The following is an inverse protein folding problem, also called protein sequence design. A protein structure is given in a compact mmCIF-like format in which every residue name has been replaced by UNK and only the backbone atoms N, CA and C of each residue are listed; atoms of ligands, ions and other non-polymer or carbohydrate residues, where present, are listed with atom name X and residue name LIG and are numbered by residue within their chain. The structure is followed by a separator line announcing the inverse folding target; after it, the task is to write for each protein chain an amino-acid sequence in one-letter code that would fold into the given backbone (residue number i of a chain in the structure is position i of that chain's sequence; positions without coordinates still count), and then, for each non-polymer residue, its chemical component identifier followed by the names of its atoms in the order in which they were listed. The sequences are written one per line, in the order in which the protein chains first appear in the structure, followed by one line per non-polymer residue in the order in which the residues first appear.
data_IF_926311166462
#
_entry.id   IF_926311166462
#
_cell.length_a   1.000
_cell.length_b   1.000
_cell.length_c   1.000
_cell.angle_alpha   90.00
_cell.angle_beta   90.00
_cell.angle_gamma   90.00
#
_symmetry.space_group_name_H-M   'P 1'
#
loop_
_entity.id
_entity.type
_entity.pdbx_description
1 polymer ?
#
# COMPACT_ATOMS: atom_id res chain seq x y z
N UNK A 1 -0.67 10.41 -19.08
CA UNK A 1 -1.28 9.38 -17.74
C UNK A 1 -0.66 9.65 -16.38
N UNK A 2 -0.99 10.13 -15.36
CA UNK A 2 -0.40 10.27 -13.86
C UNK A 2 -0.21 8.85 -13.32
N UNK A 3 1.26 8.74 -12.81
CA UNK A 3 0.63 7.18 -12.56
C UNK A 3 0.82 7.19 -10.52
N UNK A 4 -0.30 6.84 -10.35
CA UNK A 4 -0.77 6.38 -8.91
C UNK A 4 0.68 5.71 -8.34
N UNK A 5 1.01 6.28 -7.32
CA UNK A 5 2.12 5.96 -5.95
C UNK A 5 1.16 5.78 -4.62
N UNK A 6 1.60 4.10 -3.84
CA UNK A 6 1.19 4.47 -3.16
C UNK A 6 2.72 4.46 -1.71
N UNK A 7 2.78 4.43 -0.82
CA UNK A 7 3.91 4.32 0.40
C UNK A 7 2.56 3.44 1.40
N UNK A 8 3.81 2.15 1.58
CA UNK A 8 3.49 1.25 2.84
C UNK A 8 4.65 0.64 3.00
N UNK A 9 4.69 0.12 4.53
CA UNK A 9 5.37 -0.52 5.26
C UNK A 9 5.83 -1.73 4.71
N UNK A 10 6.79 -2.18 4.66
CA UNK A 10 7.22 -4.14 4.05
C UNK A 10 6.90 -4.64 4.69
N UNK A 11 5.77 -5.57 4.92
CA UNK A 11 5.28 -6.88 5.78
C UNK A 11 6.30 -7.54 6.16
N UNK A 12 7.51 -7.58 4.84
CA UNK A 12 9.16 -8.39 5.22
C UNK A 12 10.22 -7.56 6.05
N UNK A 13 10.33 -6.24 5.71
CA UNK A 13 11.13 -5.43 6.11
C UNK A 13 11.05 -4.66 7.12
N UNK A 14 9.90 -4.27 7.09
CA UNK A 14 9.14 -3.05 8.20
C UNK A 14 10.24 -1.83 7.76
N UNK A 15 10.05 -2.10 6.19
CA UNK A 15 10.99 -0.63 5.92
C UNK A 15 9.82 0.16 4.86
N UNK A 16 9.64 1.23 4.83
CA UNK A 16 8.70 2.01 3.27
C UNK A 16 9.30 1.88 2.36
N UNK A 17 8.20 1.37 1.42
CA UNK A 17 8.73 0.96 0.13
C UNK A 17 7.08 2.05 -0.54
N UNK A 18 7.70 2.37 -1.63
CA UNK A 18 6.53 2.81 -2.86
C UNK A 18 6.18 1.37 -4.19
N UNK A 19 4.74 2.00 -3.95
CA UNK A 19 4.18 0.45 -5.00
C UNK A 19 3.90 1.14 -6.05
N UNK A 20 3.45 1.31 -7.18
CA UNK A 20 2.96 1.52 -8.38
C UNK A 20 1.89 1.22 -9.00
N UNK A 21 0.54 1.78 -9.11
CA UNK A 21 -0.53 1.15 -9.60
C UNK A 21 -0.51 0.19 -10.93
N UNK A 22 -0.40 -0.88 -10.98
CA UNK A 22 -0.64 -1.49 -12.32
C UNK A 22 0.97 -1.88 -12.46
N UNK A 23 1.76 -1.66 -12.04
CA UNK A 23 3.18 -2.58 -11.90
C UNK A 23 3.36 -3.40 -10.33
N UNK A 24 3.95 -4.83 -11.18
CA UNK A 24 4.34 -6.02 -10.29
C UNK A 24 6.02 -5.25 -9.51
N UNK A 25 5.91 -5.49 -8.40
CA UNK A 25 6.90 -5.36 -7.46
C UNK A 25 6.96 -3.96 -6.70
N UNK A 26 8.16 -3.34 -6.11
CA UNK A 26 7.88 -2.46 -5.06
C UNK A 26 9.60 -1.67 -5.29
N UNK A 27 9.46 -0.31 -4.88
CA UNK A 27 10.94 0.41 -5.13
C UNK A 27 11.48 1.03 -3.55
N UNK A 28 12.30 0.72 -2.82
CA UNK A 28 12.46 1.21 -1.79
C UNK A 28 12.54 2.79 -1.52
N UNK A 29 11.79 3.82 -0.37
CA UNK A 29 11.65 4.75 -0.30
C UNK A 29 12.09 5.60 0.73
N UNK A 30 13.21 4.68 1.68
CA UNK A 30 13.95 5.86 2.72
C UNK A 30 13.52 6.69 3.11
N UNK A 31 13.20 7.98 2.12
CA UNK A 31 12.99 9.04 2.66
C UNK A 31 11.58 9.52 2.93
N UNK A 32 10.62 8.52 2.74
CA UNK A 32 9.32 8.90 3.40
C UNK A 32 9.27 7.96 4.96
N UNK A 33 9.51 8.93 5.50
CA UNK A 33 9.29 8.61 7.17
C UNK A 33 7.83 8.35 7.26
N UNK A 34 7.29 9.06 6.97
CA UNK A 34 5.66 8.93 7.37
C UNK A 34 4.91 8.29 6.37
N UNK A 35 4.58 7.01 5.93
CA UNK A 35 4.06 6.50 4.78
C UNK A 35 2.57 6.78 4.92
N UNK A 36 1.81 6.94 5.53
CA UNK A 36 0.38 7.01 6.30
C UNK A 36 0.03 8.71 5.73
N UNK A 37 0.91 9.92 6.07
CA UNK A 37 0.92 11.34 5.74
C UNK A 37 0.99 11.15 4.03
N UNK A 38 1.97 10.58 3.47
CA UNK A 38 2.18 10.64 2.06
C UNK A 38 1.00 10.20 1.53
N UNK A 39 0.27 8.89 1.87
CA UNK A 39 -1.00 8.61 0.59
C UNK A 39 -2.43 10.02 1.04
N UNK A 40 -2.25 10.03 2.44
CA UNK A 40 -3.35 11.09 2.85
C UNK A 40 -3.41 12.54 1.86
N UNK A 41 -1.51 12.90 2.10
CA UNK A 41 -1.62 14.30 1.30
C UNK A 41 -2.02 13.55 -0.36
N UNK A 42 -1.76 12.81 -0.75
CA UNK A 42 -2.34 11.76 -3.00
C UNK A 42 -3.41 11.42 -2.50
N UNK A 43 -4.13 11.52 -1.25
CA UNK A 43 -6.32 11.06 -1.46
C UNK A 43 -6.38 10.24 -1.78
N UNK A 44 -5.69 9.08 -0.78
CA UNK A 44 -5.53 7.75 -1.13
C UNK A 44 -6.12 7.26 0.00
N UNK A 45 -6.82 6.62 0.19
CA UNK A 45 -7.78 5.77 1.09
C UNK A 45 -6.94 4.86 1.47
N UNK A 46 -6.82 4.32 3.05
CA UNK A 46 -6.25 2.98 3.81
C UNK A 46 -6.54 1.64 2.24
N UNK A 47 -7.70 1.70 2.12
CA UNK A 47 -7.84 0.20 1.47
C UNK A 47 -7.38 0.37 -0.22
N UNK A 48 -7.19 1.82 -0.57
CA UNK A 48 -6.68 1.70 -1.86
C UNK A 48 -4.96 1.05 -2.15
N UNK A 49 -4.62 1.76 -0.69
CA UNK A 49 -3.20 1.76 -0.06
C UNK A 49 -2.76 -0.17 0.35
N UNK A 50 -4.00 -0.61 0.61
CA UNK A 50 -3.34 -1.94 0.67
C UNK A 50 -3.85 -3.22 -0.51
N UNK A 51 -5.01 -2.18 -1.45
CA UNK A 51 -5.09 -3.20 -2.47
C UNK A 51 -4.12 -3.00 -3.38
N UNK A 52 -3.27 -1.63 -3.22
CA UNK A 52 -2.26 -1.47 -4.30
C UNK A 52 -0.95 -2.64 -3.53
N UNK A 53 -0.98 -2.81 -2.46
CA UNK A 53 0.20 -3.36 -1.99
C UNK A 53 0.00 -4.70 -2.73
N UNK A 54 -1.26 -5.25 -2.43
CA UNK A 54 -1.22 -6.72 -2.68
C UNK A 54 -1.33 -7.06 -4.25
N UNK A 55 -2.29 -6.10 -4.84
CA UNK A 55 -1.73 -5.57 -6.43
C UNK A 55 -0.44 -5.88 -6.82
N UNK A 56 0.25 -5.27 -5.91
CA UNK A 56 2.09 -5.19 -6.81
C UNK A 56 2.70 -6.59 -6.54
N UNK A 57 2.14 -7.84 -5.43
CA UNK A 57 2.38 -8.76 -5.20
C UNK A 57 2.06 -10.09 -6.19
N UNK A 58 0.75 -10.07 -6.44
CA UNK A 58 0.06 -10.91 -6.66
C UNK A 58 -0.77 -10.43 -7.67
N UNK A 59 -0.60 -9.12 -8.82
CA UNK A 59 -1.14 -9.08 -9.88
C UNK A 59 -2.55 -8.19 -9.65
N UNK A 60 -2.84 -7.75 -10.64
CA UNK A 60 -3.53 -6.20 -10.17
C UNK A 60 -5.20 -6.51 -11.03
N UNK A 61 -5.63 -7.83 -10.95
CA UNK A 61 -6.62 -8.38 -11.64
C UNK A 61 -7.21 -9.65 -10.45
N UNK A 62 -6.92 -9.77 -9.36
CA UNK A 62 -7.74 -10.36 -8.43
C UNK A 62 -8.32 -9.51 -7.41
N UNK A 63 -9.15 -10.31 -6.28
CA UNK A 63 -10.05 -9.76 -5.49
C UNK A 63 -9.73 -8.86 -4.56
N UNK A 64 -8.14 -9.41 -4.23
CA UNK A 64 -7.02 -8.71 -3.36
C UNK A 64 -6.91 -7.57 -3.92
N UNK A 65 -6.56 -7.11 -4.73
CA UNK A 65 -6.38 -5.79 -5.61
C UNK A 65 -7.64 -5.19 -5.48
N UNK A 66 -8.23 -5.13 -5.47
CA UNK A 66 -9.97 -4.45 -4.82
C UNK A 66 -9.93 -4.03 -3.93
N UNK A 67 -9.90 -2.26 -3.23
CA UNK A 67 -10.34 -1.72 -2.24
C UNK A 67 -10.94 -2.28 -1.28
N UNK A 68 -12.49 -2.55 -1.98
CA UNK A 68 -13.79 -2.84 -1.32
C UNK A 68 -13.67 -4.11 -0.64
N UNK A 69 -12.70 -4.97 -1.22
CA UNK A 69 -12.48 -6.19 -0.24
C UNK A 69 -12.19 -6.09 1.23
N UNK A 70 -11.85 -4.92 1.87
CA UNK A 70 -10.92 -4.30 2.66
C UNK A 70 -11.87 -3.84 3.85
N UNK A 71 -12.06 -4.06 5.32
CA UNK A 71 -12.41 -3.09 6.17
C UNK A 71 -11.29 -1.68 6.27
N UNK A 72 -12.03 -0.93 7.01
CA UNK A 72 -10.69 -0.01 7.40
C UNK A 72 -9.47 -1.06 8.04
N UNK A 73 -9.39 -1.88 9.48
CA UNK A 73 -8.55 -2.28 9.99
C UNK A 73 -8.13 -3.22 9.43
N UNK A 74 -8.71 -3.82 8.94
CA UNK A 74 -7.84 -5.16 7.82
C UNK A 74 -6.78 -4.05 6.91
N UNK A 75 -7.05 -3.01 6.02
CA UNK A 75 -6.47 -1.99 4.95
C UNK A 75 -5.18 -1.50 5.79
N UNK A 76 -5.28 -1.37 7.52
CA UNK A 76 -4.36 -0.62 8.51
C UNK A 76 -3.83 -1.31 8.60
N UNK A 77 -3.81 -2.83 8.82
CA UNK A 77 -3.03 -3.94 9.35
C UNK A 77 -1.82 -4.12 8.20
N UNK A 78 -2.47 -4.21 7.16
CA UNK A 78 -2.09 -4.87 5.35
C UNK A 78 -0.56 -3.35 5.16
N UNK A 79 -1.56 -2.07 5.53
CA UNK A 79 -0.44 -1.12 4.70
C UNK A 79 0.71 -0.62 5.46
N UNK A 80 0.28 -0.53 7.03
CA UNK A 80 1.38 0.17 7.57
C UNK A 80 1.69 -1.05 8.70
N UNK A 81 1.60 -2.03 8.63
CA UNK A 81 1.70 -2.85 9.81
C UNK A 81 1.57 -2.86 11.13
N UNK A 82 0.48 -2.84 11.29
CA UNK A 82 -0.44 -3.05 12.01
C UNK A 82 -0.17 -3.51 13.57
N UNK A 83 -0.87 -3.23 14.98
CA UNK A 83 -0.10 -2.99 16.54
C UNK A 83 0.37 -4.97 15.73
N UNK A 84 1.34 -5.40 16.46
CA UNK A 84 2.08 -6.63 16.79
C UNK A 84 0.77 -7.55 17.17
N UNK A 85 0.27 -8.33 16.70
CA UNK A 85 -0.56 -9.79 17.62
C UNK A 85 -0.01 -10.28 18.69
#
# INVERSE_FOLDING_TARGET
MTQRLFAVVSNTTGETILVKERESGYWPAPLIEDPRAFNTRKGHTVQEVAAAYVGSMFGWRIPGAMPETYTVDEAESIAYGGPPR
#
